data_IF_527340752441
#
_entry.id   IF_527340752441
#
_cell.length_a   1.000
_cell.length_b   1.000
_cell.length_c   1.000
_cell.angle_alpha   90.00
_cell.angle_beta   90.00
_cell.angle_gamma   90.00
#
_symmetry.space_group_name_H-M   'P 1'
#
loop_
_entity.id
_entity.type
_entity.pdbx_description
1 polymer ?
#
# COMPACT_ATOMS: atom_id res chain seq x y z
N UNK A 1 -15.57 -2.72 33.73
CA UNK A 1 -15.64 -3.33 33.07
C UNK A 1 -14.95 -2.13 31.68
N UNK A 2 -16.17 -0.84 31.87
CA UNK A 2 -16.20 0.23 31.15
C UNK A 2 -14.91 0.85 31.35
N UNK A 3 -14.67 1.55 32.56
CA UNK A 3 -13.41 2.05 33.37
C UNK A 3 -12.11 1.38 32.92
N UNK A 4 -11.78 0.10 33.08
CA UNK A 4 -10.41 -0.56 32.36
C UNK A 4 -10.58 -0.21 30.77
N UNK A 5 -11.04 -0.01 29.86
CA UNK A 5 -11.10 0.50 28.01
C UNK A 5 -10.91 1.28 28.33
N UNK A 6 -10.81 2.71 29.22
CA UNK A 6 -11.22 3.87 29.51
C UNK A 6 -9.88 4.28 29.46
N UNK A 7 -9.04 3.39 30.31
CA UNK A 7 -7.47 3.87 30.82
C UNK A 7 -6.38 3.88 29.48
N UNK A 8 -5.68 4.80 29.91
CA UNK A 8 -5.07 5.00 28.61
C UNK A 8 -3.92 4.30 28.31
N UNK A 9 -3.43 3.80 30.02
CA UNK A 9 -2.18 2.53 29.68
C UNK A 9 -2.66 1.27 28.94
N UNK A 10 -4.15 0.90 28.87
CA UNK A 10 -4.47 -0.42 28.42
C UNK A 10 -4.73 0.18 26.56
N UNK A 11 -4.64 1.11 26.43
CA UNK A 11 -5.13 1.89 24.91
C UNK A 11 -3.74 1.52 24.30
N UNK A 12 -2.84 2.15 24.90
CA UNK A 12 -1.35 1.73 24.65
C UNK A 12 -1.58 1.18 24.49
N UNK A 13 -0.98 -0.22 25.10
CA UNK A 13 -0.88 -1.92 25.50
C UNK A 13 -1.44 -2.31 24.52
N UNK A 14 -2.69 -2.46 24.18
CA UNK A 14 -3.39 -3.05 22.85
C UNK A 14 -2.96 -2.55 21.79
N UNK A 15 -2.73 -0.70 21.17
CA UNK A 15 -2.28 -0.67 20.28
C UNK A 15 -0.59 -0.71 19.55
N UNK A 16 0.17 -0.63 20.77
CA UNK A 16 1.11 -1.25 20.68
C UNK A 16 1.83 -2.53 20.44
N UNK A 17 0.64 -3.82 20.93
CA UNK A 17 0.54 -4.72 21.05
C UNK A 17 0.15 -5.31 19.26
N UNK A 18 -1.07 -4.83 19.03
CA UNK A 18 -1.39 -4.86 17.48
C UNK A 18 -0.61 -4.66 16.33
N UNK A 19 0.63 -3.83 16.89
CA UNK A 19 1.62 -2.61 15.50
C UNK A 19 2.40 -3.80 16.07
N UNK A 20 2.94 -4.59 17.30
CA UNK A 20 4.73 -5.20 17.42
C UNK A 20 3.79 -6.55 16.41
N UNK A 21 2.89 -7.09 16.48
CA UNK A 21 2.51 -8.30 15.70
C UNK A 21 2.43 -8.05 14.51
N UNK A 22 2.37 -6.86 13.50
CA UNK A 22 2.19 -5.80 12.59
C UNK A 22 3.39 -5.82 12.18
N UNK A 23 4.56 -5.83 12.89
CA UNK A 23 5.57 -5.45 12.67
C UNK A 23 6.56 -6.90 12.37
N UNK A 24 6.38 -7.92 13.32
CA UNK A 24 6.78 -8.93 13.03
C UNK A 24 6.72 -9.51 11.78
N UNK A 25 5.01 -9.88 11.53
CA UNK A 25 4.18 -10.12 9.91
C UNK A 25 5.14 -9.55 9.05
N UNK A 26 5.52 -8.20 8.90
CA UNK A 26 6.09 -7.40 7.85
C UNK A 26 8.11 -8.16 7.59
N UNK A 27 8.23 -7.88 9.02
CA UNK A 27 9.60 -8.67 8.79
C UNK A 27 10.77 -7.76 8.98
N UNK A 28 10.53 -6.35 9.06
CA UNK A 28 11.49 -5.72 8.95
C UNK A 28 11.08 -4.62 10.50
N UNK A 29 12.15 -4.94 10.98
CA UNK A 29 12.26 -4.40 12.51
C UNK A 29 12.56 -2.93 12.74
N UNK A 30 12.83 -2.36 11.64
CA UNK A 30 13.26 -0.80 11.60
C UNK A 30 11.79 -0.36 11.81
N UNK A 31 10.26 -0.65 11.57
CA UNK A 31 9.29 0.08 11.76
C UNK A 31 8.76 -0.27 13.37
N UNK A 32 9.89 -0.80 14.07
CA UNK A 32 9.54 -0.80 15.40
C UNK A 32 9.85 0.98 16.55
N UNK A 33 10.33 1.57 15.43
CA UNK A 33 10.45 2.96 15.87
C UNK A 33 8.96 3.78 15.75
N UNK A 34 7.98 2.88 15.07
CA UNK A 34 6.76 3.49 14.92
C UNK A 34 5.94 3.20 16.21
N UNK A 35 6.94 2.22 17.09
CA UNK A 35 6.05 1.96 18.16
C UNK A 35 6.30 4.04 19.37
N UNK A 36 7.46 4.36 18.93
CA UNK A 36 7.35 5.44 19.47
C UNK A 36 6.20 6.70 19.24
N UNK A 37 5.45 6.25 18.09
CA UNK A 37 4.82 7.66 17.19
C UNK A 37 3.26 7.19 18.32
N UNK A 38 3.08 5.59 18.17
CA UNK A 38 2.31 4.87 18.82
C UNK A 38 2.47 5.38 20.65
N UNK A 39 3.24 5.22 21.19
CA UNK A 39 3.18 5.55 22.85
C UNK A 39 3.02 7.20 22.52
N UNK A 40 3.50 8.31 21.74
CA UNK A 40 3.37 9.24 21.83
C UNK A 40 1.34 9.64 21.85
N UNK A 41 1.07 9.25 20.88
CA UNK A 41 -0.29 9.30 20.63
C UNK A 41 -1.17 9.33 21.69
N UNK A 42 -0.72 8.19 22.62
CA UNK A 42 -1.71 7.45 23.59
C UNK A 42 -1.29 7.94 24.90
N UNK A 43 -0.12 8.34 25.34
CA UNK A 43 0.44 8.79 26.51
C UNK A 43 0.89 9.88 26.39
N UNK A 44 1.70 10.77 25.68
CA UNK A 44 2.47 11.99 25.89
C UNK A 44 1.76 12.77 25.60
N UNK A 45 1.03 13.26 23.79
CA UNK A 45 0.32 13.72 23.33
C UNK A 45 1.27 15.12 23.51
N UNK A 46 2.61 15.04 23.29
CA UNK A 46 3.30 15.58 22.53
C UNK A 46 3.57 17.13 21.57
N UNK A 47 3.26 15.23 20.44
CA UNK A 47 3.46 16.08 19.19
C UNK A 47 2.09 16.25 18.85
N UNK A 48 1.80 17.24 18.36
CA UNK A 48 0.66 17.63 17.69
C UNK A 48 0.78 16.76 15.53
N UNK A 49 0.51 15.73 15.83
CA UNK A 49 0.86 14.90 14.70
C UNK A 49 -0.41 15.65 12.81
N UNK A 50 -0.88 16.31 13.65
CA UNK A 50 -1.89 16.99 12.85
C UNK A 50 -2.15 18.09 12.72
N UNK A 51 -0.38 18.92 12.67
CA UNK A 51 0.16 20.39 12.33
C UNK A 51 -0.96 21.13 11.80
N UNK A 52 -1.42 20.76 10.19
CA UNK A 52 -2.17 21.28 9.81
C UNK A 52 -3.94 21.69 10.46
N UNK A 53 -4.20 20.87 11.40
CA UNK A 53 -5.22 20.91 12.02
C UNK A 53 -5.32 22.44 13.57
N UNK A 54 -5.73 23.57 13.01
CA UNK A 54 -5.91 24.31 14.25
C UNK A 54 -7.06 23.69 14.90
N UNK A 55 -6.49 23.45 16.35
CA UNK A 55 -7.49 23.92 17.60
C UNK A 55 -9.13 24.99 17.16
N UNK A 56 -9.64 24.59 16.70
CA UNK A 56 -10.74 25.74 17.21
C UNK A 56 -11.08 25.83 18.82
N UNK A 57 -11.20 27.23 18.99
CA UNK A 57 -11.67 27.53 20.20
C UNK A 57 -13.32 27.47 20.32
N UNK A 58 -13.83 26.67 21.44
CA UNK A 58 -15.02 26.28 21.97
C UNK A 58 -15.88 27.40 20.86
N UNK A 59 -17.06 27.43 19.91
CA UNK A 59 -17.74 28.44 19.52
C UNK A 59 -17.01 28.92 17.99
N UNK A 60 -16.06 28.88 17.99
CA UNK A 60 -15.42 28.99 16.62
C UNK A 60 -15.80 27.99 15.43
N UNK A 61 -16.46 28.41 14.32
CA UNK A 61 -16.74 27.56 12.99
C UNK A 61 -14.98 26.71 12.61
N UNK A 62 -14.81 25.31 12.11
CA UNK A 62 -13.88 24.98 11.72
C UNK A 62 -13.62 25.55 10.27
N UNK A 63 -13.03 25.62 9.97
CA UNK A 63 -12.33 26.11 8.35
C UNK A 63 -12.90 24.74 7.73
N UNK A 64 -13.74 24.73 6.81
CA UNK A 64 -14.37 23.70 6.21
C UNK A 64 -13.38 23.41 4.86
N UNK A 65 -11.70 24.44 4.40
CA UNK A 65 -10.74 24.11 3.30
C UNK A 65 -10.24 22.84 4.04
N UNK A 66 -9.92 23.21 5.35
CA UNK A 66 -8.90 22.32 6.47
C UNK A 66 -9.93 20.92 6.86
N UNK A 67 -11.17 20.80 7.27
CA UNK A 67 -11.94 19.76 7.41
C UNK A 67 -11.56 19.04 6.00
N UNK A 68 -11.98 20.04 4.85
CA UNK A 68 -11.97 18.67 3.59
C UNK A 68 -9.88 18.30 3.55
N UNK A 69 -9.43 19.17 3.17
CA UNK A 69 -7.62 18.73 3.52
C UNK A 69 -8.44 17.26 4.15
N UNK A 70 -8.18 17.81 5.84
CA UNK A 70 -7.85 16.47 6.50
C UNK A 70 -8.96 15.32 6.62
N UNK A 71 -9.62 15.28 5.43
CA UNK A 71 -10.74 13.99 5.48
C UNK A 71 -9.95 13.63 4.15
N UNK A 72 -8.95 14.30 2.73
CA UNK A 72 -8.53 13.70 1.81
C UNK A 72 -7.42 13.23 2.25
N UNK A 73 -6.47 13.10 3.09
CA UNK A 73 -5.38 13.26 3.67
C UNK A 73 -5.24 11.63 4.21
N UNK A 74 -6.54 11.89 5.43
CA UNK A 74 -6.91 10.44 5.96
C UNK A 74 -7.41 9.81 4.72
N UNK A 75 -8.41 9.34 3.60
CA UNK A 75 -8.77 8.73 2.78
C UNK A 75 -7.46 8.20 1.93
N UNK A 76 -6.58 9.45 1.53
CA UNK A 76 -5.33 8.65 0.58
C UNK A 76 -4.82 7.62 1.70
N UNK A 77 -4.16 7.97 2.73
CA UNK A 77 -3.60 7.17 3.69
C UNK A 77 -4.33 5.80 3.88
N UNK A 78 -5.51 5.53 3.98
CA UNK A 78 -6.41 4.71 4.21
C UNK A 78 -6.38 3.76 3.04
N UNK A 79 -6.83 3.90 1.98
CA UNK A 79 -7.07 3.65 1.03
C UNK A 79 -5.56 3.21 0.34
N UNK A 80 -4.84 3.88 0.42
CA UNK A 80 -3.35 3.47 0.25
C UNK A 80 -2.53 1.73 0.95
N UNK A 81 -3.00 1.93 1.78
CA UNK A 81 -2.57 1.39 3.07
C UNK A 81 -3.92 -0.51 2.62
N UNK A 82 -4.93 -0.06 2.46
CA UNK A 82 -6.06 -1.08 2.27
C UNK A 82 -5.92 -1.87 0.68
N UNK A 83 -4.77 -0.99 -0.38
CA UNK A 83 -4.19 -1.14 -1.62
C UNK A 83 -3.31 -2.06 -1.43
N UNK A 84 -2.44 -1.68 -0.70
CA UNK A 84 -0.96 -2.59 0.10
C UNK A 84 -1.58 -4.11 0.19
N UNK A 85 -2.06 -3.93 1.44
CA UNK A 85 -1.99 -4.89 2.46
C UNK A 85 -3.15 -5.89 2.00
N UNK A 86 -4.67 -5.25 1.54
CA UNK A 86 -5.53 -5.84 1.52
C UNK A 86 -5.99 -6.51 0.29
N UNK A 87 -6.61 -5.43 0.22
CA UNK A 87 -7.16 -5.76 -1.52
C UNK A 87 -7.09 -4.79 -2.99
N UNK A 88 -7.13 -5.27 -3.85
CA UNK A 88 -6.61 -4.22 -5.21
C UNK A 88 -7.70 -4.50 -6.27
N UNK A 89 -8.11 -3.42 -6.60
CA UNK A 89 -9.06 -3.59 -8.08
C UNK A 89 -7.84 -3.51 -9.13
N UNK A 90 -8.48 -4.65 -10.05
CA UNK A 90 -7.65 -4.46 -11.42
C UNK A 90 -9.02 -4.96 -12.32
N UNK A 91 -8.68 -4.09 -13.75
CA UNK A 91 -9.25 -4.61 -14.56
C UNK A 91 -8.68 -5.78 -15.97
N UNK A 92 -9.20 -6.29 -16.49
CA UNK A 92 -9.11 -7.74 -17.35
C UNK A 92 -8.99 -6.57 -18.94
N UNK A 93 -7.45 -6.81 -19.01
CA UNK A 93 -7.15 -5.74 -20.41
C UNK A 93 -7.45 -6.88 -21.64
N UNK A 94 -6.95 -8.22 -21.78
CA UNK A 94 -6.85 -8.97 -22.59
C UNK A 94 -8.06 -10.19 -22.65
N UNK A 95 -7.97 -10.94 -23.78
CA UNK A 95 -8.90 -12.14 -23.78
C UNK A 95 -8.29 -13.67 -23.23
N UNK A 96 -7.39 -13.16 -22.67
CA UNK A 96 -6.57 -14.70 -22.33
C UNK A 96 -7.17 -15.95 -21.62
N UNK A 97 -7.93 -15.06 -20.91
CA UNK A 97 -8.83 -15.48 -19.84
C UNK A 97 -10.57 -15.68 -20.22
N UNK A 98 -11.04 -15.35 -21.15
CA UNK A 98 -11.94 -15.41 -21.70
C UNK A 98 -13.20 -16.95 -21.42
N UNK A 99 -12.67 -17.67 -21.03
CA UNK A 99 -13.69 -19.18 -20.49
C UNK A 99 -14.23 -18.57 -18.73
N UNK A 100 -13.31 -17.70 -18.29
CA UNK A 100 -13.45 -17.60 -17.06
C UNK A 100 -13.59 -15.87 -16.43
N UNK A 101 -13.15 -15.14 -17.02
CA UNK A 101 -13.04 -13.68 -16.95
C UNK A 101 -13.21 -12.84 -17.84
N UNK A 102 -14.42 -12.15 -18.14
CA UNK A 102 -13.89 -11.33 -19.85
C UNK A 102 -13.11 -10.25 -19.61
N UNK A 103 -12.83 -9.84 -20.70
CA UNK A 103 -12.25 -8.31 -20.93
C UNK A 103 -13.10 -7.50 -20.89
N UNK A 104 -12.66 -6.16 -20.14
CA UNK A 104 -13.33 -5.28 -19.28
C UNK A 104 -13.60 -5.40 -17.95
N UNK A 105 -13.68 -6.80 -17.19
CA UNK A 105 -14.15 -6.94 -15.94
C UNK A 105 -13.44 -6.50 -15.16
N UNK A 106 -14.26 -5.76 -14.02
CA UNK A 106 -13.55 -5.07 -12.62
C UNK A 106 -13.45 -6.38 -11.48
N UNK A 107 -12.15 -6.71 -11.43
CA UNK A 107 -12.18 -7.70 -10.33
C UNK A 107 -11.43 -7.23 -8.91
N UNK A 108 -11.68 -7.35 -8.02
CA UNK A 108 -10.72 -7.41 -7.02
C UNK A 108 -10.27 -8.48 -6.81
N UNK A 109 -8.56 -8.06 -5.61
CA UNK A 109 -7.86 -9.19 -5.70
C UNK A 109 -7.34 -9.12 -4.45
N UNK A 110 -7.33 -9.86 -3.64
CA UNK A 110 -7.54 -10.19 -1.92
C UNK A 110 -5.92 -10.69 -1.81
N UNK A 111 -5.19 -10.18 -1.18
CA UNK A 111 -3.81 -10.28 -1.06
C UNK A 111 -3.71 -11.40 -0.17
N UNK A 112 -4.20 -11.17 0.70
CA UNK A 112 -4.19 -11.96 2.08
C UNK A 112 -3.57 -13.38 2.15
N UNK A 113 -4.45 -13.97 1.04
CA UNK A 113 -4.41 -15.18 0.29
C UNK A 113 -2.82 -15.71 0.56
N UNK A 114 -2.21 -15.12 -0.64
CA UNK A 114 -1.01 -15.78 -0.74
C UNK A 114 0.50 -15.13 -0.33
N UNK A 115 -0.33 -13.81 0.52
CA UNK A 115 0.72 -12.41 0.69
C UNK A 115 0.94 -11.58 -0.02
N UNK A 116 0.47 -10.36 0.84
CA UNK A 116 0.75 -9.08 -0.16
C UNK A 116 2.21 -9.20 -0.43
N UNK A 117 2.57 -8.46 -1.57
CA UNK A 117 4.09 -7.78 -1.80
C UNK A 117 4.45 -6.53 -1.04
N UNK A 118 5.36 -6.66 -0.53
CA UNK A 118 6.25 -5.24 0.01
C UNK A 118 6.53 -4.26 -1.47
N UNK A 119 6.25 -2.95 -1.03
CA UNK A 119 6.14 -2.31 -2.04
C UNK A 119 8.15 -1.93 -2.42
N UNK A 120 8.80 -2.43 -3.21
CA UNK A 120 9.98 -2.14 -3.52
C UNK A 120 10.40 -0.73 -3.59
N UNK A 121 9.35 0.25 -4.27
CA UNK A 121 9.66 1.93 -3.86
C UNK A 121 8.29 2.40 -3.15
N UNK A 122 8.62 2.23 -1.74
CA UNK A 122 7.96 3.07 -0.76
C UNK A 122 7.36 4.62 -1.30
N UNK A 123 8.41 5.08 -1.32
CA UNK A 123 7.87 6.36 -2.31
C UNK A 123 7.41 6.83 -3.18
N UNK A 124 6.46 6.30 -3.28
CA UNK A 124 5.83 6.15 -4.64
C UNK A 124 4.66 7.50 -4.85
N UNK A 125 4.14 7.83 -6.00
CA UNK A 125 2.83 8.73 -5.62
C UNK A 125 2.23 7.58 -5.14
N UNK A 126 0.39 8.13 -4.39
CA UNK A 126 -0.79 7.50 -4.18
C UNK A 126 -1.62 7.20 -5.83
N UNK A 127 -2.21 5.94 -6.24
CA UNK A 127 -2.92 6.11 -7.17
C UNK A 127 -2.30 6.06 -8.67
N UNK A 128 -0.96 6.61 -8.89
CA UNK A 128 -0.55 6.97 -9.82
C UNK A 128 0.69 5.67 -10.15
N UNK A 129 0.35 4.92 -11.57
CA UNK A 129 1.52 3.79 -12.08
C UNK A 129 2.61 4.41 -12.47
N UNK A 130 3.76 3.95 -12.05
CA UNK A 130 5.20 4.40 -12.93
C UNK A 130 5.30 5.82 -13.32
N UNK A 131 4.25 5.78 -14.01
CA UNK A 131 4.70 7.81 -14.76
C UNK A 131 3.72 8.72 -14.38
N UNK A 132 3.97 9.81 -14.47
CA UNK A 132 3.27 11.01 -14.67
C UNK A 132 2.47 10.96 -16.13
N UNK A 133 1.75 11.72 -16.33
CA UNK A 133 1.09 12.22 -17.57
C UNK A 133 2.27 12.98 -18.76
N UNK A 134 2.88 13.28 -17.41
CA UNK A 134 3.91 14.34 -18.08
C UNK A 134 5.39 13.73 -18.59
N UNK A 135 4.81 11.73 -18.41
CA UNK A 135 6.16 10.96 -18.87
C UNK A 135 7.38 11.19 -17.86
N UNK A 136 6.91 11.58 -16.58
CA UNK A 136 7.95 11.94 -15.60
C UNK A 136 7.83 10.68 -14.65
N UNK A 137 8.69 10.35 -13.63
CA UNK A 137 8.65 8.63 -12.97
C UNK A 137 7.84 9.56 -11.96
N UNK A 138 7.08 8.45 -11.04
CA UNK A 138 5.83 8.89 -10.32
C UNK A 138 6.28 8.15 -8.96
N UNK A 139 8.51 7.73 -8.66
CA UNK A 139 8.57 7.46 -7.43
C UNK A 139 9.55 7.55 -7.53
N UNK A 140 10.35 8.02 -6.05
CA UNK A 140 11.95 8.18 -5.96
C UNK A 140 12.82 6.52 -5.59
N UNK A 141 13.68 7.01 -6.31
CA UNK A 141 14.69 5.74 -6.45
C UNK A 141 15.68 5.94 -5.01
N UNK A 142 15.40 6.69 -4.10
CA UNK A 142 16.06 6.74 -2.88
C UNK A 142 15.89 6.16 -1.87
N UNK A 143 15.08 5.27 -1.90
CA UNK A 143 14.62 4.19 -1.01
C UNK A 143 14.16 2.73 -1.68
N UNK A 144 15.15 1.89 -1.86
CA UNK A 144 14.69 0.98 -2.78
C UNK A 144 14.81 -0.13 -1.71
N UNK A 145 13.11 -1.29 -1.83
CA UNK A 145 13.29 -2.45 -0.99
C UNK A 145 13.24 -3.54 -1.88
N UNK A 146 14.03 -4.71 -1.59
CA UNK A 146 14.25 -6.15 -2.16
C UNK A 146 12.65 -6.24 -2.47
N UNK A 147 12.86 -7.37 -3.54
CA UNK A 147 11.23 -7.78 -3.83
C UNK A 147 11.40 -9.02 -2.47
N UNK A 148 10.13 -8.58 -1.64
CA UNK A 148 9.73 -9.63 -0.56
C UNK A 148 8.17 -9.73 -0.50
N UNK A 149 8.32 -11.02 -0.67
CA UNK A 149 6.47 -11.27 -0.38
C UNK A 149 6.20 -11.61 1.40
N UNK A 150 5.24 -11.27 1.86
CA UNK A 150 4.75 -11.73 3.37
C UNK A 150 4.32 -12.97 3.71
N UNK A 151 4.08 -13.64 4.35
CA UNK A 151 3.33 -14.91 4.63
C UNK A 151 1.78 -14.63 4.32
N UNK A 152 1.84 -15.52 3.33
CA UNK A 152 -0.05 -15.31 3.36
C UNK A 152 -0.92 -16.35 4.17
N UNK A 153 -2.35 -16.53 4.05
CA UNK A 153 -3.09 -18.08 4.89
C UNK A 153 -3.04 -19.02 4.01
N UNK A 154 -3.21 -18.82 3.17
CA UNK A 154 -3.35 -20.10 2.13
C UNK A 154 -2.47 -20.43 1.21
N UNK A 155 -1.92 -21.23 0.85
CA UNK A 155 -1.51 -22.03 -0.60
C UNK A 155 -2.12 -22.16 -1.71
N UNK A 156 -1.10 -21.98 -3.44
CA UNK A 156 -1.92 -21.72 -4.32
C UNK A 156 -2.39 -23.47 -4.64
N UNK A 157 -3.38 -23.48 -5.06
CA UNK A 157 -3.89 -24.85 -5.81
C UNK A 157 -4.27 -24.73 -6.96
N UNK A 158 -4.47 -26.01 -7.26
CA UNK A 158 -5.10 -26.26 -8.65
C UNK A 158 -5.80 -25.92 -9.00
N UNK A 159 -6.21 -25.11 -10.18
CA UNK A 159 -7.39 -24.20 -9.99
C UNK A 159 -8.02 -22.47 -9.94
N UNK A 160 -6.64 -22.25 -9.19
CA UNK A 160 -6.82 -21.12 -8.71
C UNK A 160 -6.56 -19.51 -9.47
N UNK A 161 -7.31 -18.68 -9.73
CA UNK A 161 -7.20 -17.61 -10.39
C UNK A 161 -6.21 -16.75 -9.23
N UNK A 162 -4.88 -16.54 -9.95
CA UNK A 162 -3.78 -15.64 -8.99
C UNK A 162 -3.56 -14.65 -10.46
N UNK A 163 -3.39 -13.71 -9.49
CA UNK A 163 -2.63 -12.22 -9.87
C UNK A 163 -0.75 -12.68 -9.60
N UNK A 164 -0.19 -12.64 -10.61
CA UNK A 164 1.47 -12.77 -10.20
C UNK A 164 2.18 -11.86 -10.98
N UNK A 165 3.51 -11.41 -10.67
CA UNK A 165 4.12 -10.24 -11.71
C UNK A 165 5.13 -11.52 -12.97
N UNK A 166 4.33 -10.79 -13.81
CA UNK A 166 5.35 -11.74 -14.82
C UNK A 166 6.70 -11.73 -14.67
N UNK A 167 7.63 -12.65 -14.85
CA UNK A 167 9.24 -12.31 -14.55
C UNK A 167 9.95 -12.53 -15.98
N UNK A 168 9.62 -10.65 -16.85
CA UNK A 168 10.24 -10.43 -17.64
C UNK A 168 11.78 -9.96 -17.08
N UNK A 169 12.89 -10.67 -18.05
CA UNK A 169 14.28 -10.61 -17.77
C UNK A 169 14.48 -9.15 -17.28
N UNK A 170 15.75 -9.01 -16.92
CA UNK A 170 16.24 -7.63 -16.21
C UNK A 170 15.90 -6.47 -17.50
N UNK A 171 15.99 -7.03 -18.43
CA UNK A 171 16.68 -6.57 -19.76
C UNK A 171 14.70 -5.41 -20.51
N UNK A 172 14.68 -4.31 -20.01
CA UNK A 172 13.70 -3.79 -20.98
C UNK A 172 14.43 -3.02 -21.99
N UNK A 173 13.81 -2.64 -22.83
CA UNK A 173 13.84 -1.89 -24.29
C UNK A 173 13.83 -0.72 -24.05
N UNK A 174 14.40 0.15 -23.98
CA UNK A 174 15.07 1.90 -23.95
C UNK A 174 13.58 2.58 -24.33
N UNK A 175 13.29 1.90 -25.58
CA UNK A 175 12.45 2.83 -27.01
C UNK A 175 11.37 2.04 -26.83
N UNK A 176 11.05 0.74 -26.22
CA UNK A 176 9.72 0.35 -25.72
C UNK A 176 9.50 -0.28 -24.28
N UNK A 177 9.74 0.88 -23.44
CA UNK A 177 9.38 -0.31 -22.11
C UNK A 177 8.06 -1.26 -21.96
N UNK A 178 7.44 -1.25 -22.42
CA UNK A 178 6.29 -1.74 -22.58
C UNK A 178 6.92 -3.98 -23.10
N UNK A 179 7.48 -3.34 -23.87
CA UNK A 179 8.03 -4.76 -24.46
C UNK A 179 9.35 -5.69 -23.66
N UNK A 180 8.83 -6.81 -23.71
CA UNK A 180 10.16 -7.70 -23.11
C UNK A 180 11.31 -7.62 -24.25
N UNK A 181 12.99 -7.38 -23.89
CA UNK A 181 13.59 -7.76 -24.84
C UNK A 181 13.76 -8.83 -25.71
N UNK A 182 13.57 -10.40 -24.80
CA UNK A 182 13.30 -11.35 -26.01
C UNK A 182 12.02 -11.73 -26.72
N UNK A 183 10.92 -10.97 -26.65
CA UNK A 183 9.62 -11.04 -27.42
C UNK A 183 10.20 -10.07 -28.73
N UNK A 184 10.91 -8.80 -28.56
CA UNK A 184 10.83 -8.05 -29.45
C UNK A 184 12.40 -8.61 -30.42
N UNK A 185 13.37 -9.52 -29.95
CA UNK A 185 14.52 -10.20 -31.12
C UNK A 185 13.86 -11.57 -31.52
N UNK A 186 12.54 -12.18 -30.86
CA UNK A 186 12.00 -12.98 -31.61
C UNK A 186 11.11 -12.65 -32.70
N UNK A 187 10.52 -11.25 -32.41
CA UNK A 187 9.72 -10.64 -33.78
C UNK A 187 10.66 -10.23 -34.68
N UNK A 188 11.16 -9.42 -34.03
CA UNK A 188 11.83 -8.34 -35.14
C UNK A 188 13.70 -8.77 -35.47
N UNK A 189 14.00 -10.27 -35.42
CA UNK A 189 15.16 -10.22 -35.06
C UNK A 189 16.69 -9.25 -34.29
N UNK A 190 17.66 -10.33 -34.40
CA UNK A 190 18.99 -9.29 -33.27
C UNK A 190 19.46 -7.91 -34.46
#
# INVERSE_FOLDING_TARGET
MKEFLHNRWFKFGFWAFLYTAWVIWLGNFWWLFGLIVVFDLHITKKVKWAFWRKTCKEGEKPNVLLEWLDAIIYAVVVVTFINMFFVQSFVIPTSSMEKSLMTGDYLFVGKLAYGPKVAERPLSIPFVHNALPNGNKSYSDLIKVDYRRLAGFSEVKRGDKVVFGFPHGDTVLRKCPTDDYYTHVRLNGR
#
